data_IF_590986533148
#
_entry.id   IF_590986533148
#
_cell.length_a   1.000
_cell.length_b   1.000
_cell.length_c   1.000
_cell.angle_alpha   90.00
_cell.angle_beta   90.00
_cell.angle_gamma   90.00
#
_symmetry.space_group_name_H-M   'P 1'
#
loop_
_entity.id
_entity.type
_entity.pdbx_description
1 polymer ?
#
# COMPACT_ATOMS: atom_id res chain seq x y z
N UNK A 1 -11.26 22.83 -11.98
CA UNK A 1 -10.31 22.38 -11.40
C UNK A 1 -11.30 21.60 -9.88
N UNK A 2 -11.04 20.33 -10.13
CA UNK A 2 -11.49 18.94 -9.38
C UNK A 2 -10.56 19.50 -8.07
N UNK A 3 -11.29 19.92 -6.83
CA UNK A 3 -10.97 20.08 -5.72
C UNK A 3 -10.62 18.33 -5.14
N UNK A 4 -9.02 18.49 -4.80
CA UNK A 4 -9.01 16.99 -4.42
C UNK A 4 -9.57 16.97 -3.16
N UNK A 5 -9.88 15.93 -2.75
CA UNK A 5 -10.44 16.00 -0.71
C UNK A 5 -9.15 15.61 -0.49
N UNK A 6 -9.09 15.45 0.95
CA UNK A 6 -7.77 15.10 1.46
C UNK A 6 -8.28 14.13 2.63
N UNK A 7 -7.94 13.37 2.97
CA UNK A 7 -8.17 12.48 4.61
C UNK A 7 -6.83 12.86 5.43
N UNK A 8 -6.42 13.30 6.98
CA UNK A 8 -5.73 13.52 7.69
C UNK A 8 -5.34 11.90 8.38
N UNK A 9 -3.87 11.75 8.01
CA UNK A 9 -3.18 10.71 8.37
C UNK A 9 -2.62 11.20 9.61
N UNK A 10 -2.08 9.94 10.13
CA UNK A 10 -0.91 10.25 11.45
C UNK A 10 -0.45 9.50 11.73
N UNK A 11 1.22 9.76 11.92
CA UNK A 11 2.56 8.93 12.02
C UNK A 11 3.42 9.51 13.09
N UNK A 12 4.07 9.35 13.58
CA UNK A 12 5.16 9.47 14.97
C UNK A 12 5.81 10.45 14.67
N UNK A 13 5.58 11.05 12.87
CA UNK A 13 5.90 12.70 12.60
C UNK A 13 4.88 13.59 12.28
N UNK A 14 3.71 13.09 12.63
CA UNK A 14 2.60 14.15 13.13
C UNK A 14 1.78 14.12 12.19
N UNK A 15 0.60 14.74 11.26
CA UNK A 15 -0.32 14.96 10.81
C UNK A 15 0.29 14.95 8.88
N UNK A 16 -0.05 14.09 8.09
CA UNK A 16 0.13 14.58 6.64
C UNK A 16 -1.78 14.19 6.06
N UNK A 17 -1.65 15.02 5.00
CA UNK A 17 -2.88 14.87 4.02
C UNK A 17 -2.22 14.23 3.23
N UNK A 18 -3.67 13.21 3.27
CA UNK A 18 -3.62 12.13 2.09
C UNK A 18 -4.73 12.20 1.12
N UNK A 19 -4.58 11.79 -0.18
CA UNK A 19 -5.54 11.84 -1.06
C UNK A 19 -6.61 10.94 -0.56
N UNK A 20 -8.15 12.00 -0.49
CA UNK A 20 -9.27 10.57 0.12
C UNK A 20 -9.38 9.58 -0.90
N UNK A 21 -9.15 8.93 -1.63
CA UNK A 21 -9.31 8.28 -1.87
C UNK A 21 -8.04 7.37 -2.33
N UNK A 22 -6.99 7.98 -1.56
CA UNK A 22 -5.54 7.08 -2.07
C UNK A 22 -5.81 5.72 -0.93
N UNK A 23 -5.35 4.35 -1.19
CA UNK A 23 -5.19 3.21 -0.86
C UNK A 23 -3.57 3.39 0.30
N UNK A 24 -3.05 4.15 0.01
CA UNK A 24 -2.08 4.39 0.77
C UNK A 24 -1.92 5.57 1.71
N UNK A 25 -1.18 5.06 3.28
CA UNK A 25 -1.29 6.08 4.26
C UNK A 25 -0.56 7.18 4.43
N UNK A 26 -0.15 7.42 5.68
CA UNK A 26 0.84 8.94 5.82
C UNK A 26 2.38 8.09 5.18
N UNK A 27 3.27 7.19 5.76
CA UNK A 27 4.22 6.66 5.41
C UNK A 27 4.39 7.30 4.17
N UNK A 28 3.68 6.91 3.05
CA UNK A 28 3.92 6.83 1.86
C UNK A 28 4.06 8.41 1.15
N UNK A 29 2.85 8.57 1.86
CA UNK A 29 2.77 10.42 1.35
C UNK A 29 3.88 11.15 1.96
N UNK A 30 4.54 10.55 3.09
CA UNK A 30 5.72 11.86 3.43
C UNK A 30 6.59 11.10 2.92
N UNK A 31 7.14 10.03 2.06
CA UNK A 31 7.83 9.75 1.12
C UNK A 31 7.86 10.06 -0.54
N UNK A 32 6.58 10.68 -1.31
CA UNK A 32 6.27 11.57 -1.78
C UNK A 32 6.73 12.82 -2.03
N UNK A 33 6.76 13.48 -0.72
CA UNK A 33 6.61 14.84 -0.13
C UNK A 33 8.49 14.88 -0.39
N UNK A 34 9.22 14.14 0.27
CA UNK A 34 10.16 14.02 0.99
C UNK A 34 11.34 13.93 -0.54
N UNK A 35 11.20 12.64 -1.48
CA UNK A 35 11.69 12.55 -2.21
C UNK A 35 11.31 12.64 -3.64
N UNK A 36 11.41 13.91 -3.78
CA UNK A 36 10.95 13.99 -5.44
C UNK A 36 12.02 14.55 -5.82
N UNK A 37 13.00 13.64 -6.83
CA UNK A 37 13.87 13.60 -7.14
C UNK A 37 13.91 13.20 -8.71
N UNK A 38 13.51 12.08 -8.82
CA UNK A 38 13.51 11.57 -10.49
C UNK A 38 11.88 11.44 -10.88
N UNK A 39 10.81 11.50 -10.14
CA UNK A 39 9.30 11.57 -10.75
C UNK A 39 9.22 9.93 -11.25
N UNK A 40 10.46 8.78 -11.24
CA UNK A 40 9.61 7.56 -12.16
C UNK A 40 9.53 6.83 -10.84
N UNK A 41 8.38 5.58 -10.83
CA UNK A 41 7.60 5.34 -9.48
C UNK A 41 8.89 3.85 -9.43
N UNK A 42 8.64 3.17 -8.78
CA UNK A 42 8.87 1.38 -8.53
C UNK A 42 8.66 0.93 -10.10
N UNK A 43 9.69 -0.20 -10.15
CA UNK A 43 8.72 -0.97 -11.67
C UNK A 43 8.18 -2.18 -10.89
N UNK A 44 7.21 -1.81 -12.26
CA UNK A 44 6.03 -2.59 -11.64
C UNK A 44 5.89 -4.33 -10.81
N UNK A 45 7.22 -5.07 -11.57
CA UNK A 45 7.64 -6.35 -11.34
C UNK A 45 7.79 -6.62 -9.83
N UNK A 46 9.01 -5.38 -9.10
CA UNK A 46 8.94 -5.06 -7.87
C UNK A 46 7.92 -4.79 -7.34
N UNK A 47 6.43 -4.25 -7.25
CA UNK A 47 5.77 -4.20 -6.51
C UNK A 47 4.88 -5.33 -6.64
N UNK A 48 4.59 -6.11 -7.69
CA UNK A 48 4.29 -7.50 -7.88
C UNK A 48 5.07 -8.55 -6.88
N UNK A 49 6.70 -8.44 -6.63
CA UNK A 49 7.21 -9.56 -5.92
C UNK A 49 6.91 -9.03 -4.37
N UNK A 50 6.75 -7.62 -3.84
CA UNK A 50 6.19 -7.39 -3.21
C UNK A 50 4.57 -7.49 -2.42
N UNK A 51 3.81 -7.35 -3.24
CA UNK A 51 2.55 -8.49 -3.17
C UNK A 51 2.46 -9.76 -3.31
N UNK A 52 3.64 -10.97 -3.55
CA UNK A 52 3.75 -12.48 -3.15
C UNK A 52 4.33 -12.26 -1.97
N UNK A 53 5.52 -11.45 -1.61
CA UNK A 53 5.95 -11.85 -0.34
C UNK A 53 4.87 -11.60 0.46
N UNK A 54 3.77 -10.64 0.72
CA UNK A 54 2.77 -10.36 1.66
C UNK A 54 1.53 -11.31 1.46
N UNK A 55 1.27 -12.01 0.40
CA UNK A 55 0.40 -13.14 0.40
C UNK A 55 0.90 -13.89 0.88
N UNK A 56 2.60 -14.86 0.86
CA UNK A 56 3.31 -15.91 1.25
C UNK A 56 3.63 -15.61 2.94
N UNK A 57 3.57 -14.15 3.29
CA UNK A 57 3.35 -14.10 4.94
C UNK A 57 2.42 -14.32 5.32
N UNK A 58 1.37 -13.97 4.87
CA UNK A 58 -0.41 -14.05 5.67
C UNK A 58 -0.76 -15.54 5.34
N UNK A 59 -0.36 -16.22 4.27
CA UNK A 59 -1.11 -17.41 4.49
C UNK A 59 -0.19 -18.44 5.51
N UNK A 60 0.79 -18.12 5.40
CA UNK A 60 1.86 -18.90 6.66
C UNK A 60 1.54 -18.71 7.87
N UNK A 61 1.31 -17.50 8.38
CA UNK A 61 0.65 -16.88 9.59
C UNK A 61 -0.23 -17.49 9.50
N UNK A 62 -1.87 -17.70 8.79
CA UNK A 62 -2.72 -18.17 8.93
C UNK A 62 -2.55 -19.63 9.38
N UNK A 63 -1.56 -20.68 8.67
CA UNK A 63 -1.03 -22.12 8.95
C UNK A 63 -1.00 -21.86 10.63
N UNK A 64 -0.15 -20.62 10.79
CA UNK A 64 0.63 -20.71 12.47
C UNK A 64 -0.25 -20.50 13.44
N UNK A 65 -1.50 -19.85 12.98
CA UNK A 65 -2.65 -19.71 13.85
C UNK A 65 -2.05 -17.88 14.59
N UNK A 66 -0.93 -17.39 14.54
CA UNK A 66 -0.91 -16.10 14.52
C UNK A 66 -1.29 -14.99 13.90
N UNK A 67 -1.75 -15.38 12.78
CA UNK A 67 -3.11 -14.66 12.22
C UNK A 67 -4.59 -14.95 12.29
N UNK A 68 -5.43 -14.08 12.10
CA UNK A 68 -6.72 -14.81 12.27
C UNK A 68 -7.03 -14.66 10.86
N UNK A 69 -7.78 -15.86 10.54
CA UNK A 69 -8.39 -16.59 9.17
C UNK A 69 -8.96 -15.27 8.38
N UNK A 70 -9.80 -14.65 8.80
CA UNK A 70 -10.46 -13.90 8.05
C UNK A 70 -9.87 -12.62 7.39
N UNK A 71 -8.88 -12.38 8.22
CA UNK A 71 -7.23 -11.24 8.12
C UNK A 71 -6.89 -11.67 7.22
N UNK A 72 -5.93 -13.20 7.34
CA UNK A 72 -4.84 -13.20 6.45
C UNK A 72 -5.39 -13.71 5.27
N UNK A 73 -7.12 -14.08 4.93
CA UNK A 73 -7.30 -14.27 3.82
C UNK A 73 -7.83 -13.04 2.95
N UNK A 74 -8.34 -11.89 3.30
CA UNK A 74 -8.68 -10.76 2.81
C UNK A 74 -7.20 -9.33 2.52
N UNK A 75 -5.98 -10.26 3.95
CA UNK A 75 -4.44 -9.47 3.06
C UNK A 75 -4.28 -10.60 1.65
N UNK A 76 -4.39 -11.88 1.69
CA UNK A 76 -4.12 -12.33 0.26
C UNK A 76 -5.19 -12.40 -0.41
N UNK A 77 -6.09 -11.49 -0.66
CA UNK A 77 -7.38 -11.22 -2.02
C UNK A 77 -6.94 -9.99 -2.39
N UNK A 78 -6.46 -9.09 -1.21
CA UNK A 78 -5.88 -7.85 -1.77
C UNK A 78 -4.51 -7.74 -2.36
N UNK A 79 -3.47 -8.67 -1.89
CA UNK A 79 -2.19 -8.91 -2.52
C UNK A 79 -2.65 -9.52 -4.14
N UNK A 80 -3.38 -10.59 -3.88
CA UNK A 80 -3.73 -10.63 -5.78
C UNK A 80 -4.51 -10.25 -6.44
N UNK A 81 -5.53 -9.13 -6.12
CA UNK A 81 -5.86 -7.57 -6.92
C UNK A 81 -3.83 -6.98 -7.41
N UNK A 82 -2.89 -6.70 -6.20
CA UNK A 82 -1.96 -6.08 -6.92
C UNK A 82 -1.37 -6.95 -7.85
N UNK A 83 -1.01 -8.35 -7.82
CA UNK A 83 -0.66 -8.97 -8.24
C UNK A 83 -0.79 -8.79 -9.78
N UNK A 84 -2.10 -9.27 -9.67
CA UNK A 84 -3.00 -8.95 -11.20
C UNK A 84 -2.87 -7.79 -12.25
N UNK A 85 -1.89 -6.59 -11.62
CA UNK A 85 -1.75 -5.35 -11.66
C UNK A 85 -2.99 -4.30 -11.71
N UNK A 86 -3.79 -4.61 -10.34
CA UNK A 86 -5.06 -3.94 -9.72
C UNK A 86 -3.74 -3.04 -9.21
N UNK A 87 -4.64 -1.45 -8.96
CA UNK A 87 -4.26 -0.38 -7.70
C UNK A 87 -2.69 -0.21 -8.32
N UNK A 88 -2.35 -0.09 -9.49
CA UNK A 88 -0.68 0.73 -10.23
C UNK A 88 -0.65 2.06 -9.65
N UNK A 89 -2.26 2.39 -9.41
CA UNK A 89 -1.66 4.04 -9.23
C UNK A 89 -1.38 4.55 -7.85
N UNK A 90 -1.79 3.38 -7.04
CA UNK A 90 -1.74 3.00 -5.49
C UNK A 90 0.03 3.03 -4.89
N UNK A 91 1.06 3.27 -5.86
CA UNK A 91 2.41 2.78 -5.60
C UNK A 91 3.21 4.15 -6.23
N UNK A 92 3.01 5.50 -5.33
CA UNK A 92 3.34 6.12 -6.00
C UNK A 92 4.70 7.10 -5.98
N UNK A 93 5.46 6.28 -5.46
CA UNK A 93 7.24 5.88 -5.08
C UNK A 93 7.59 5.06 -5.71
#
# INVERSE_FOLDING_TARGET
MTDTEYRIEHDTMGEVRVPKNALYAAQTQRAVENFPISGDPLDPAQIVALARIKKAAALANKELGTLDGAIADAIAGAADEVIAGSHADQFPI
#
